data_IF_212621109620
#
_entry.id   IF_212621109620
#
_cell.length_a   1.000
_cell.length_b   1.000
_cell.length_c   1.000
_cell.angle_alpha   90.00
_cell.angle_beta   90.00
_cell.angle_gamma   90.00
#
_symmetry.space_group_name_H-M   'P 1'
#
loop_
_entity.id
_entity.type
_entity.pdbx_description
1 polymer ?
#
# COMPACT_ATOMS: atom_id res chain seq x y z
N UNK A 1 15.83 -18.08 10.43
CA UNK A 1 15.30 -16.69 10.41
C UNK A 1 16.26 -15.80 11.46
N UNK A 2 16.79 -14.57 10.87
CA UNK A 2 17.89 -14.03 11.38
C UNK A 2 16.76 -12.17 11.13
N UNK A 3 16.01 -11.73 12.63
CA UNK A 3 15.88 -10.69 12.18
C UNK A 3 16.74 -10.17 12.07
N UNK A 4 16.84 -9.13 10.99
CA UNK A 4 18.42 -8.25 10.37
C UNK A 4 17.36 -6.89 11.15
N UNK A 5 18.43 -5.87 12.15
CA UNK A 5 18.37 -4.91 12.97
C UNK A 5 17.40 -3.75 12.20
N UNK A 6 17.50 -4.16 10.51
CA UNK A 6 17.04 -2.99 9.91
C UNK A 6 14.83 -3.41 9.81
N UNK A 7 14.83 -3.96 10.26
CA UNK A 7 13.20 -4.05 10.28
C UNK A 7 12.64 -2.80 11.53
N UNK A 8 13.62 -3.56 12.88
CA UNK A 8 13.23 -2.83 13.89
C UNK A 8 13.64 -1.48 13.74
N UNK A 9 14.11 -0.86 12.51
CA UNK A 9 14.91 0.30 12.91
C UNK A 9 13.52 1.04 11.98
N UNK A 10 13.09 0.05 10.89
CA UNK A 10 11.70 0.41 9.64
C UNK A 10 11.11 0.94 10.23
N UNK A 11 10.23 -0.16 11.60
CA UNK A 11 8.92 -0.06 12.33
C UNK A 11 8.72 1.43 12.96
N UNK A 12 10.39 1.35 14.00
CA UNK A 12 10.46 2.60 14.59
C UNK A 12 10.24 4.34 13.76
N UNK A 13 10.91 4.11 12.81
CA UNK A 13 10.65 5.64 11.89
C UNK A 13 9.59 5.63 11.03
N UNK A 14 8.55 4.38 10.68
CA UNK A 14 7.27 4.13 10.12
C UNK A 14 6.71 4.72 11.75
N UNK A 15 6.54 4.32 12.42
CA UNK A 15 5.81 4.78 13.70
C UNK A 15 5.75 6.14 14.51
N UNK A 16 6.83 6.62 13.95
CA UNK A 16 7.40 7.94 14.62
C UNK A 16 7.22 9.08 13.68
N UNK A 17 7.70 8.97 12.51
CA UNK A 17 7.83 9.94 11.76
C UNK A 17 6.46 10.38 10.54
N UNK A 18 5.43 9.50 10.78
CA UNK A 18 4.20 9.34 9.91
C UNK A 18 2.83 9.88 10.83
N UNK A 19 3.64 10.43 12.02
CA UNK A 19 2.41 10.83 12.86
C UNK A 19 1.93 12.34 12.89
N UNK A 20 0.45 12.83 13.20
CA UNK A 20 0.72 14.29 13.49
C UNK A 20 1.50 14.66 14.34
N UNK A 21 1.79 14.16 15.56
CA UNK A 21 2.48 14.79 16.52
C UNK A 21 3.65 15.34 16.20
N UNK A 22 4.01 14.41 15.48
CA UNK A 22 6.44 14.82 14.81
C UNK A 22 6.06 15.59 13.93
N UNK A 23 5.28 15.85 12.85
CA UNK A 23 4.72 17.09 12.52
C UNK A 23 4.55 18.75 13.41
N UNK A 24 3.50 18.64 14.38
CA UNK A 24 3.32 19.41 15.19
C UNK A 24 4.83 20.08 16.01
N UNK A 25 5.70 18.71 16.10
CA UNK A 25 6.74 18.90 17.13
C UNK A 25 8.01 19.66 16.70
N UNK A 26 7.84 19.60 14.92
CA UNK A 26 8.73 20.21 14.24
C UNK A 26 8.16 21.82 13.84
N UNK A 27 6.71 22.04 13.82
CA UNK A 27 6.20 23.16 13.57
C UNK A 27 6.91 24.20 14.92
N UNK A 28 6.62 23.78 16.14
CA UNK A 28 6.93 23.76 17.39
C UNK A 28 8.49 24.44 17.47
N UNK A 29 9.12 23.55 16.74
CA UNK A 29 10.97 23.75 16.97
C UNK A 29 11.05 24.98 15.94
N UNK A 30 10.77 24.80 15.10
CA UNK A 30 10.56 26.14 13.90
C UNK A 30 10.38 27.76 14.31
N UNK A 31 9.24 27.45 15.40
CA UNK A 31 8.34 28.40 15.94
C UNK A 31 9.18 29.43 16.68
N UNK A 32 9.72 28.17 17.64
CA UNK A 32 10.88 28.43 18.50
C UNK A 32 12.05 29.15 18.23
N UNK A 33 12.68 28.57 16.73
CA UNK A 33 13.58 29.23 16.20
C UNK A 33 13.58 30.72 15.50
N UNK A 34 12.38 30.88 15.06
CA UNK A 34 12.02 31.94 14.89
C UNK A 34 12.00 33.39 16.23
N UNK A 35 10.97 32.82 17.02
CA UNK A 35 11.13 33.49 18.08
C UNK A 35 12.08 33.90 19.10
N UNK A 36 12.94 33.01 18.72
CA UNK A 36 14.69 33.16 19.52
C UNK A 36 15.80 34.13 18.64
N UNK A 37 15.32 33.89 17.19
CA UNK A 37 16.00 35.10 16.52
C UNK A 37 15.46 36.12 15.82
N UNK A 38 14.11 36.58 16.73
CA UNK A 38 13.37 38.12 16.34
C UNK A 38 13.96 38.93 17.37
N UNK A 39 15.10 38.55 18.17
CA UNK A 39 15.60 39.53 19.27
C UNK A 39 15.25 39.86 20.36
N UNK A 40 13.91 39.71 20.52
CA UNK A 40 13.12 39.95 21.93
C UNK A 40 13.29 39.38 22.90
N UNK A 41 14.80 38.74 22.75
CA UNK A 41 15.19 37.76 24.26
C UNK A 41 16.45 38.04 24.61
N UNK A 42 16.47 39.65 25.54
CA UNK A 42 17.25 40.42 26.12
C UNK A 42 19.21 39.29 26.28
N UNK A 43 20.27 39.07 25.84
CA UNK A 43 20.89 38.41 26.29
C UNK A 43 21.38 37.36 25.14
N UNK A 44 20.42 37.07 24.19
CA UNK A 44 21.17 36.28 23.06
C UNK A 44 21.25 36.91 21.61
N UNK A 45 22.29 36.96 21.21
CA UNK A 45 23.03 37.44 19.81
C UNK A 45 21.82 36.72 19.12
N UNK A 46 21.66 37.62 17.59
CA UNK A 46 20.67 37.49 16.82
C UNK A 46 21.73 36.26 15.86
N UNK A 47 21.57 35.03 16.23
CA UNK A 47 22.45 34.31 15.39
C UNK A 47 21.94 33.64 14.12
N UNK A 48 20.62 33.31 13.37
CA UNK A 48 20.20 33.81 12.20
C UNK A 48 19.08 34.56 11.91
N UNK A 49 19.99 35.80 11.10
CA UNK A 49 19.13 36.92 10.93
C UNK A 49 18.30 36.97 9.46
N UNK A 50 16.85 37.30 9.26
CA UNK A 50 16.51 37.25 8.48
C UNK A 50 17.00 37.65 7.12
N UNK A 51 17.52 36.73 6.63
CA UNK A 51 16.01 35.80 6.31
C UNK A 51 16.40 34.44 6.05
N UNK A 52 17.12 33.76 7.28
CA UNK A 52 17.03 32.84 8.02
C UNK A 52 17.65 31.76 7.47
N UNK A 53 18.98 31.84 7.23
CA UNK A 53 19.75 31.25 6.07
C UNK A 53 20.32 29.62 6.64
N UNK A 54 20.20 29.49 7.81
CA UNK A 54 20.44 27.94 8.34
C UNK A 54 19.79 27.18 8.77
N UNK A 55 17.92 27.86 9.26
CA UNK A 55 16.95 27.47 9.29
C UNK A 55 16.65 26.65 7.79
N UNK A 56 16.89 27.45 6.99
CA UNK A 56 16.13 27.08 5.43
C UNK A 56 17.08 25.81 4.79
N UNK A 57 18.83 25.51 5.38
CA UNK A 57 19.47 24.62 4.86
C UNK A 57 19.03 23.47 5.93
N UNK A 58 18.54 23.68 7.09
CA UNK A 58 18.23 22.40 8.02
C UNK A 58 16.36 21.89 7.46
N UNK A 59 15.66 22.91 7.10
CA UNK A 59 14.29 22.22 6.83
C UNK A 59 14.86 21.62 5.40
N UNK A 60 15.54 22.07 4.20
CA UNK A 60 15.53 21.54 2.90
C UNK A 60 16.27 20.13 3.64
N UNK A 61 17.25 20.13 4.43
CA UNK A 61 18.02 18.35 4.56
C UNK A 61 17.04 17.65 4.96
N UNK A 62 16.02 18.17 5.94
CA UNK A 62 14.96 17.68 5.94
C UNK A 62 13.98 17.04 5.37
N UNK A 63 13.42 17.66 4.92
CA UNK A 63 12.45 17.39 3.15
C UNK A 63 13.10 16.79 2.56
N UNK A 64 14.70 16.31 2.31
CA UNK A 64 15.26 15.44 1.58
C UNK A 64 14.93 13.95 2.27
N UNK A 65 15.42 13.92 3.77
CA UNK A 65 15.24 12.57 4.04
C UNK A 65 14.34 12.07 4.33
N UNK A 66 13.38 13.10 4.95
CA UNK A 66 11.55 12.74 4.72
C UNK A 66 11.11 11.74 3.21
N UNK A 67 11.80 12.42 2.01
CA UNK A 67 11.20 12.03 1.16
C UNK A 67 11.54 10.39 0.96
N UNK A 68 13.09 10.46 1.14
CA UNK A 68 13.59 9.06 1.20
C UNK A 68 13.42 8.19 2.15
N UNK A 69 12.69 8.58 3.02
CA UNK A 69 12.52 7.28 4.32
C UNK A 69 10.47 7.51 3.83
N UNK A 70 9.43 8.09 3.26
CA UNK A 70 8.13 8.48 2.48
C UNK A 70 8.79 7.23 0.90
N UNK A 71 9.69 7.47 0.38
CA UNK A 71 9.83 6.32 -0.62
C UNK A 71 10.08 4.65 -0.52
N UNK A 72 10.77 4.92 0.81
CA UNK A 72 10.77 3.26 1.16
C UNK A 72 9.81 2.57 1.95
N UNK A 73 8.78 2.96 2.14
CA UNK A 73 7.75 2.73 3.10
C UNK A 73 6.57 2.60 1.80
N UNK A 74 6.58 3.63 0.65
CA UNK A 74 6.39 3.26 -0.15
C UNK A 74 6.44 2.23 -0.89
N UNK A 75 7.81 2.05 -1.24
CA UNK A 75 8.27 0.48 -2.20
C UNK A 75 8.11 -1.09 -1.09
N UNK A 76 7.97 -0.48 0.04
CA UNK A 76 7.79 -1.54 0.81
C UNK A 76 6.28 -1.77 0.73
N UNK A 77 5.31 -0.73 0.68
CA UNK A 77 4.01 -1.34 0.91
C UNK A 77 3.40 -1.85 -0.66
N UNK A 78 4.44 -1.04 -1.63
CA UNK A 78 4.07 -1.81 -3.09
C UNK A 78 4.35 -3.42 -2.72
N UNK A 79 5.63 -3.90 -2.76
CA UNK A 79 5.74 -4.91 -2.49
C UNK A 79 5.05 -5.59 -1.44
N UNK A 80 3.96 -5.68 -0.48
CA UNK A 80 3.17 -6.16 0.04
C UNK A 80 2.13 -6.33 -0.21
N UNK A 81 1.33 -5.32 -1.44
CA UNK A 81 -0.12 -5.12 -2.40
C UNK A 81 0.72 -6.31 -3.59
N UNK A 82 1.37 -6.12 -3.93
CA UNK A 82 1.95 -7.18 -5.11
C UNK A 82 1.61 -8.30 -4.52
N UNK A 83 2.01 -8.92 -3.86
CA UNK A 83 1.75 -10.03 -3.34
C UNK A 83 0.47 -10.28 -2.33
N UNK A 84 -0.43 -9.24 -2.25
CA UNK A 84 -1.72 -9.56 -1.99
C UNK A 84 -2.29 -9.53 -2.99
N UNK A 85 -2.37 -8.90 -4.05
CA UNK A 85 -2.68 -8.98 -5.04
C UNK A 85 -3.15 -10.60 -5.85
N UNK A 86 -1.16 -11.21 -5.54
CA UNK A 86 -1.53 -12.46 -6.55
C UNK A 86 -1.99 -12.97 -4.97
N UNK A 87 -2.38 -13.31 -4.30
CA UNK A 87 -3.05 -14.25 -2.98
C UNK A 87 -4.72 -14.33 -3.62
N UNK A 88 -4.90 -12.98 -3.89
CA UNK A 88 -6.52 -12.40 -3.48
C UNK A 88 -6.57 -13.07 -5.40
N UNK A 89 -6.17 -13.48 -6.56
CA UNK A 89 -5.84 -13.78 -7.82
C UNK A 89 -6.32 -15.18 -7.11
N UNK A 90 -4.84 -15.75 -6.80
CA UNK A 90 -5.11 -17.03 -6.90
C UNK A 90 -6.07 -17.52 -5.67
N UNK A 91 -7.07 -16.96 -4.62
CA UNK A 91 -8.16 -17.25 -3.92
C UNK A 91 -9.33 -17.20 -4.97
N UNK A 92 -10.02 -15.98 -6.05
CA UNK A 92 -10.51 -16.02 -6.23
C UNK A 92 -10.77 -17.23 -7.52
N UNK A 93 -9.76 -17.22 -8.42
CA UNK A 93 -9.91 -19.24 -9.27
C UNK A 93 -10.20 -19.88 -8.66
N UNK A 94 -9.65 -20.47 -7.68
CA UNK A 94 -9.76 -21.23 -6.98
C UNK A 94 -11.52 -21.24 -6.15
N UNK A 95 -11.66 -20.14 -6.06
CA UNK A 95 -13.68 -19.94 -5.57
C UNK A 95 -14.07 -20.13 -7.06
N UNK A 96 -13.92 -19.72 -8.10
CA UNK A 96 -14.56 -20.22 -9.39
C UNK A 96 -14.66 -21.45 -9.67
N UNK A 97 -13.13 -22.05 -9.35
CA UNK A 97 -13.34 -23.66 -10.14
C UNK A 97 -14.23 -24.35 -9.18
N UNK A 98 -13.97 -24.25 -7.27
CA UNK A 98 -15.28 -24.49 -6.97
C UNK A 98 -16.66 -24.09 -6.72
N UNK A 99 -16.86 -23.05 -7.15
CA UNK A 99 -18.44 -22.85 -7.82
C UNK A 99 -18.58 -23.68 -8.82
N UNK A 100 -17.60 -23.75 -9.88
CA UNK A 100 -17.75 -24.55 -11.20
C UNK A 100 -17.92 -26.22 -10.56
N UNK A 101 -17.59 -26.76 -9.45
CA UNK A 101 -17.54 -28.19 -9.53
C UNK A 101 -18.95 -27.94 -8.44
N UNK A 102 -19.59 -27.10 -7.70
CA UNK A 102 -20.66 -27.10 -6.77
C UNK A 102 -22.06 -27.31 -8.14
N UNK A 103 -21.65 -26.40 -9.34
CA UNK A 103 -22.48 -26.54 -10.09
C UNK A 103 -22.99 -27.81 -11.09
N UNK A 104 -22.03 -28.20 -11.78
CA UNK A 104 -21.99 -29.72 -11.47
C UNK A 104 -22.25 -30.87 -10.73
N UNK A 105 -21.93 -30.73 -9.55
CA UNK A 105 -22.71 -31.55 -8.35
C UNK A 105 -24.46 -30.91 -8.15
N UNK A 106 -24.51 -30.06 -8.27
CA UNK A 106 -25.97 -29.71 -8.47
C UNK A 106 -27.08 -30.13 -9.38
N UNK A 107 -26.14 -30.11 -10.80
CA UNK A 107 -26.66 -30.54 -11.88
C UNK A 107 -26.88 -32.38 -11.86
N UNK A 108 -25.80 -33.06 -11.33
CA UNK A 108 -25.98 -34.58 -11.12
C UNK A 108 -26.63 -34.94 -10.11
N UNK A 109 -27.37 -34.16 -9.01
CA UNK A 109 -28.49 -34.38 -7.95
C UNK A 109 -29.52 -34.23 -8.11
N UNK A 110 -29.88 -32.76 -9.27
CA UNK A 110 -31.07 -32.46 -9.52
C UNK A 110 -31.68 -33.33 -10.94
N UNK A 111 -30.75 -34.22 -12.03
CA UNK A 111 -30.87 -35.18 -12.59
C UNK A 111 -31.39 -36.49 -11.94
N UNK A 112 -30.69 -36.80 -10.52
CA UNK A 112 -31.30 -37.75 -9.79
C UNK A 112 -32.25 -37.76 -9.45
N UNK A 113 -32.75 -36.47 -8.85
CA UNK A 113 -34.09 -36.48 -8.36
C UNK A 113 -34.91 -36.13 -9.54
N UNK A 114 -35.01 -36.34 -10.81
CA UNK A 114 -35.81 -36.08 -11.95
C UNK A 114 -36.23 -34.56 -11.88
N UNK A 115 -35.88 -33.36 -11.11
CA UNK A 115 -36.02 -32.24 -11.10
C UNK A 115 -36.03 -31.65 -12.73
N UNK A 116 -37.42 -31.45 -13.59
CA UNK A 116 -37.03 -30.70 -14.25
C UNK A 116 -35.48 -29.20 -14.83
N UNK A 117 -34.70 -29.44 -15.00
CA UNK A 117 -34.33 -28.15 -15.20
C UNK A 117 -34.55 -27.80 -16.22
N UNK A 118 -34.49 -25.80 -16.35
CA UNK A 118 -34.91 -25.41 -17.84
C UNK A 118 -33.62 -24.93 -18.72
N UNK A 119 -33.49 -25.24 -19.45
CA UNK A 119 -32.12 -24.74 -19.99
C UNK A 119 -31.73 -23.25 -19.77
N UNK A 120 -30.77 -23.34 -19.40
CA UNK A 120 -30.62 -21.80 -18.78
C UNK A 120 -29.56 -21.68 -19.79
N UNK A 121 -28.98 -20.73 -20.88
CA UNK A 121 -27.40 -20.74 -21.58
C UNK A 121 -26.85 -19.98 -20.57
N UNK A 122 -26.84 -19.30 -19.59
CA UNK A 122 -25.98 -18.57 -18.54
C UNK A 122 -25.55 -19.50 -17.64
N UNK A 123 -26.19 -20.80 -17.06
CA UNK A 123 -25.69 -21.67 -16.04
C UNK A 123 -24.89 -22.49 -16.93
N UNK A 124 -24.66 -22.71 -18.40
CA UNK A 124 -23.42 -23.39 -19.14
C UNK A 124 -22.22 -22.77 -19.22
N UNK A 125 -22.50 -21.29 -19.71
CA UNK A 125 -21.50 -20.29 -19.30
C UNK A 125 -20.75 -20.28 -18.47
N UNK A 126 -21.27 -20.48 -17.03
CA UNK A 126 -20.93 -20.51 -15.38
C UNK A 126 -20.18 -21.48 -15.54
N UNK A 127 -20.51 -22.98 -16.38
CA UNK A 127 -19.75 -24.03 -15.94
C UNK A 127 -18.43 -24.05 -17.18
N UNK A 128 -18.37 -23.19 -17.63
CA UNK A 128 -17.20 -23.59 -18.82
C UNK A 128 -16.22 -22.78 -18.01
N UNK A 129 -16.10 -21.66 -17.09
CA UNK A 129 -15.35 -21.27 -16.14
C UNK A 129 -14.61 -20.13 -17.20
N UNK A 130 -13.88 -19.53 -16.18
CA UNK A 130 -13.30 -18.12 -16.74
C UNK A 130 -11.83 -18.25 -17.25
N UNK A 131 -11.11 -18.99 -18.55
CA UNK A 131 -10.46 -19.19 -19.16
C UNK A 131 -9.14 -18.53 -18.92
N UNK A 132 -8.86 -18.05 -17.59
CA UNK A 132 -7.77 -17.93 -17.39
C UNK A 132 -6.27 -17.43 -17.96
N UNK A 133 -5.93 -18.55 -18.48
CA UNK A 133 -4.89 -18.98 -19.85
C UNK A 133 -5.18 -18.00 -21.06
N UNK A 134 -6.35 -18.09 -21.50
CA UNK A 134 -6.65 -16.54 -22.37
C UNK A 134 -6.53 -15.29 -22.16
N UNK A 135 -7.23 -14.73 -21.10
CA UNK A 135 -6.53 -13.89 -20.31
C UNK A 135 -5.50 -13.36 -20.23
N UNK A 136 -5.00 -14.47 -19.54
CA UNK A 136 -3.57 -14.24 -19.39
C UNK A 136 -2.10 -13.99 -20.88
N UNK A 137 -2.47 -14.62 -21.76
CA UNK A 137 -2.21 -14.30 -23.15
C UNK A 137 -2.12 -12.91 -24.23
N UNK A 138 -4.14 -12.44 -23.87
CA UNK A 138 -4.08 -11.65 -24.35
C UNK A 138 -3.46 -10.37 -23.36
N UNK A 139 -3.27 -10.44 -22.55
CA UNK A 139 -2.46 -9.38 -21.54
C UNK A 139 -0.89 -9.56 -21.71
N UNK A 140 -0.29 -10.56 -22.43
CA UNK A 140 0.88 -10.66 -23.14
C UNK A 140 1.17 -10.03 -23.91
N UNK A 141 0.31 -10.47 -24.71
CA UNK A 141 0.09 -9.64 -26.40
C UNK A 141 -0.32 -8.34 -26.46
N UNK A 142 -0.89 -8.01 -25.49
CA UNK A 142 -0.74 -6.30 -25.47
C UNK A 142 0.59 -5.78 -24.92
N UNK A 143 1.17 -6.63 -24.06
CA UNK A 143 2.47 -5.58 -23.03
C UNK A 143 3.42 -5.86 -23.92
N UNK A 144 3.50 -6.50 -25.26
CA UNK A 144 4.60 -6.66 -25.67
C UNK A 144 4.96 -5.77 -27.05
#
# INVERSE_FOLDING_TARGET
>A
MRRTWTDSLAEFLTLRFGTVPFLLANVAVFALWILINLGDIPGIGIFDPYPFNLLTMVVSLEAIVLSVIVLMAQNRQSKMEDIRDQIDTEIDVRAEEEITMLLVMLEKVAQHLQVPMEANPELERMKQGTDLKRIRTEIERHRG
#
